data_IF_549878068905
#
_entry.id   IF_549878068905
#
_cell.length_a   1.000
_cell.length_b   1.000
_cell.length_c   1.000
_cell.angle_alpha   90.00
_cell.angle_beta   90.00
_cell.angle_gamma   90.00
#
_symmetry.space_group_name_H-M   'P 1'
#
loop_
_entity.id
_entity.type
_entity.pdbx_description
1 polymer ?
#
# COMPACT_ATOMS: atom_id res chain seq x y z
N UNK A 1 18.25 -11.41 -2.29
CA UNK A 1 18.04 -10.84 -0.35
C UNK A 1 19.82 -10.31 -0.15
N UNK A 2 21.19 -10.34 -0.45
CA UNK A 2 21.97 -9.98 0.60
C UNK A 2 22.26 -8.28 0.03
N UNK A 3 21.73 -7.59 -1.09
CA UNK A 3 21.60 -6.62 -1.52
C UNK A 3 20.76 -5.66 -0.22
N UNK A 4 19.78 -6.09 -0.65
CA UNK A 4 17.93 -5.86 0.31
C UNK A 4 18.61 -5.36 2.11
N UNK A 5 19.81 -6.42 2.27
CA UNK A 5 20.08 -6.76 3.77
C UNK A 5 20.91 -5.90 3.79
N UNK A 6 22.09 -5.09 3.19
CA UNK A 6 22.75 -4.39 3.12
C UNK A 6 22.64 -2.87 2.87
N UNK A 7 21.44 -2.71 2.37
CA UNK A 7 20.82 -1.04 2.38
C UNK A 7 20.31 -1.14 3.29
N UNK A 8 19.13 -1.69 3.96
CA UNK A 8 18.74 -1.87 5.63
C UNK A 8 19.77 -1.62 6.45
N UNK A 9 20.80 -2.49 6.97
CA UNK A 9 21.75 -2.04 7.57
C UNK A 9 22.29 -0.97 7.64
N UNK A 10 22.59 -0.45 6.06
CA UNK A 10 23.10 0.78 5.91
C UNK A 10 22.18 2.44 6.25
N UNK A 11 21.20 2.01 6.21
CA UNK A 11 19.53 3.01 6.24
C UNK A 11 19.93 2.89 8.17
N UNK A 12 19.87 1.74 8.86
CA UNK A 12 20.26 1.75 10.35
C UNK A 12 21.49 2.46 10.49
N UNK A 13 22.21 2.60 9.64
CA UNK A 13 23.66 3.11 10.26
C UNK A 13 24.01 4.34 9.79
N UNK A 14 23.12 4.53 8.96
CA UNK A 14 22.51 6.34 8.71
C UNK A 14 22.11 7.10 9.82
N UNK A 15 21.61 6.26 11.02
CA UNK A 15 20.68 6.44 11.95
C UNK A 15 18.91 6.98 11.51
N UNK A 16 19.02 6.21 10.65
CA UNK A 16 16.97 6.06 10.10
C UNK A 16 16.53 5.26 11.17
N UNK A 17 15.39 5.79 11.21
CA UNK A 17 14.33 4.67 11.98
C UNK A 17 13.24 3.91 11.76
N UNK A 18 13.29 3.61 10.21
CA UNK A 18 12.47 3.05 10.04
C UNK A 18 12.61 3.27 7.89
N UNK A 19 11.72 2.36 7.27
CA UNK A 19 11.65 2.32 5.85
C UNK A 19 10.39 2.35 4.88
N UNK A 20 10.15 2.70 4.08
CA UNK A 20 9.25 2.66 3.59
C UNK A 20 9.21 1.70 2.35
N UNK A 21 8.40 0.72 2.35
CA UNK A 21 8.90 -0.77 1.43
C UNK A 21 7.55 -0.59 0.57
N UNK A 22 7.98 -1.20 -0.38
CA UNK A 22 7.09 -1.20 -1.73
C UNK A 22 7.07 -2.35 -2.19
N UNK A 23 5.34 -2.77 -1.97
CA UNK A 23 5.26 -4.34 -2.31
C UNK A 23 5.21 -4.95 -3.37
N UNK A 24 5.01 -4.06 -4.52
CA UNK A 24 4.87 -4.67 -5.82
C UNK A 24 5.86 -6.01 -6.34
N UNK A 25 6.95 -5.64 -5.69
CA UNK A 25 8.37 -6.25 -6.15
C UNK A 25 8.71 -7.42 -5.05
N UNK A 26 7.91 -7.57 -4.18
CA UNK A 26 8.34 -8.52 -2.98
C UNK A 26 7.30 -9.81 -2.57
N UNK A 27 5.89 -9.51 -2.97
CA UNK A 27 5.11 -10.75 -3.08
C UNK A 27 5.36 -11.69 -3.62
N UNK A 28 5.35 -11.54 -4.61
CA UNK A 28 5.97 -12.67 -5.81
C UNK A 28 7.12 -13.93 -5.57
N UNK A 29 7.77 -13.44 -4.82
CA UNK A 29 9.12 -13.93 -4.66
C UNK A 29 8.95 -14.53 -2.93
N UNK A 30 8.16 -14.05 -2.43
CA UNK A 30 8.24 -14.72 -0.65
C UNK A 30 8.84 -14.34 -0.05
N UNK A 31 9.37 -13.31 -0.77
CA UNK A 31 10.58 -12.48 0.36
C UNK A 31 9.97 -11.67 1.65
N UNK A 32 8.21 -11.53 1.49
CA UNK A 32 8.45 -10.35 2.65
C UNK A 32 8.52 -10.85 4.16
N UNK A 33 8.26 -11.86 4.32
CA UNK A 33 8.38 -12.63 5.95
C UNK A 33 9.77 -12.09 6.00
N UNK A 34 11.14 -12.97 5.62
CA UNK A 34 12.70 -12.70 5.40
C UNK A 34 12.75 -11.19 5.98
N UNK A 35 11.83 -10.54 5.16
CA UNK A 35 12.20 -8.77 5.02
C UNK A 35 11.68 -8.20 6.60
N UNK A 36 10.59 -8.45 6.87
CA UNK A 36 9.97 -8.42 8.20
C UNK A 36 10.91 -9.01 9.55
N UNK A 37 10.87 -9.97 9.17
CA UNK A 37 12.07 -10.50 10.07
C UNK A 37 13.50 -9.41 10.53
N UNK A 38 14.05 -9.71 9.29
CA UNK A 38 14.86 -8.50 9.39
C UNK A 38 15.06 -7.34 10.27
N UNK A 39 13.63 -6.62 9.24
CA UNK A 39 13.66 -5.41 9.83
C UNK A 39 13.14 -5.21 11.89
N UNK A 40 12.77 -5.99 11.67
CA UNK A 40 12.71 -6.05 13.35
C UNK A 40 13.76 -6.44 13.98
N UNK A 41 14.93 -7.34 13.52
CA UNK A 41 16.37 -7.58 14.15
C UNK A 41 16.56 -6.45 14.36
N UNK A 42 16.97 -5.15 13.31
CA UNK A 42 17.53 -4.15 13.59
C UNK A 42 16.89 -3.08 13.75
N UNK A 43 15.91 -3.11 14.32
CA UNK A 43 15.01 -2.13 15.23
C UNK A 43 14.89 -0.90 14.27
N UNK A 44 14.19 -1.32 12.59
CA UNK A 44 13.60 -0.79 11.80
C UNK A 44 12.19 -0.19 11.90
N UNK A 45 11.61 0.32 12.04
CA UNK A 45 10.18 0.64 11.81
C UNK A 45 10.25 0.56 10.44
N UNK A 46 8.59 -0.06 9.90
CA UNK A 46 8.43 -0.24 8.67
C UNK A 46 7.17 0.25 8.28
N UNK A 47 6.96 0.95 7.02
CA UNK A 47 5.56 1.50 6.19
C UNK A 47 5.69 0.46 5.27
N UNK A 48 4.71 -0.09 5.11
CA UNK A 48 4.47 -0.50 3.90
C UNK A 48 3.32 0.20 3.27
N UNK A 49 4.07 0.79 2.06
CA UNK A 49 3.47 0.71 0.28
C UNK A 49 2.92 0.37 0.10
N UNK A 50 1.57 0.25 -1.28
CA UNK A 50 1.40 -0.46 -1.91
C UNK A 50 0.41 0.43 -3.08
N UNK A 51 0.58 -0.14 -4.29
CA UNK A 51 -0.26 0.62 -5.42
C UNK A 51 -1.59 -0.21 -5.23
N UNK A 52 -3.08 0.61 -5.20
CA UNK A 52 -4.16 -0.26 -5.97
C UNK A 52 -4.07 -0.51 -6.98
N UNK A 53 -3.77 0.52 -7.84
CA UNK A 53 -2.74 -0.63 -9.48
C UNK A 53 -1.83 0.58 -9.83
N UNK A 54 -1.36 -0.07 -10.94
CA UNK A 54 -1.07 0.89 -12.21
C UNK A 54 1.14 0.32 -12.35
N UNK A 55 1.58 0.63 -11.52
CA UNK A 55 3.08 -0.08 -11.82
C UNK A 55 3.39 -1.27 -12.14
N UNK A 56 3.84 -1.93 -13.23
CA UNK A 56 3.72 -3.37 -13.23
C UNK A 56 2.44 -4.10 -12.87
N UNK A 57 1.41 -3.63 -12.77
CA UNK A 57 -0.04 -4.06 -12.65
C UNK A 57 -0.05 -5.10 -14.05
N UNK A 58 -0.76 -6.46 -13.81
CA UNK A 58 -1.04 -7.40 -15.08
C UNK A 58 -2.55 -6.68 -15.72
N UNK A 59 -3.00 -5.40 -15.03
CA UNK A 59 -4.08 -5.03 -15.71
C UNK A 59 -3.74 -3.04 -16.26
N UNK A 60 -2.89 -3.15 -17.23
CA UNK A 60 -2.71 -1.71 -17.72
C UNK A 60 -3.61 -1.08 -18.31
N UNK A 61 -4.59 -1.71 -18.42
CA UNK A 61 -5.50 -0.82 -19.38
C UNK A 61 -7.03 -0.75 -18.84
N UNK A 62 -7.15 -1.35 -17.43
CA UNK A 62 -8.30 -1.12 -16.46
C UNK A 62 -8.73 0.02 -16.04
N UNK A 63 -9.06 0.79 -16.04
CA UNK A 63 -9.43 1.69 -14.82
C UNK A 63 -9.91 1.23 -13.44
N UNK A 64 -9.65 1.94 -12.48
CA UNK A 64 -10.11 2.00 -11.06
C UNK A 64 -11.63 2.73 -11.28
N UNK A 65 -12.25 2.38 -10.46
CA UNK A 65 -12.71 0.83 -9.54
C UNK A 65 -12.97 -0.29 -10.78
N UNK A 66 -12.81 -1.42 -10.85
CA UNK A 66 -12.89 -2.51 -11.31
C UNK A 66 -13.12 -3.45 -10.21
N UNK A 67 -14.04 -4.48 -10.18
CA UNK A 67 -14.32 -5.49 -9.32
C UNK A 67 -13.34 -6.45 -9.45
N UNK A 68 -12.64 -7.26 -10.84
CA UNK A 68 -11.67 -7.44 -10.75
C UNK A 68 -10.11 -7.33 -9.73
N UNK A 69 -10.02 -6.28 -10.25
CA UNK A 69 -8.72 -5.16 -9.69
C UNK A 69 -9.08 -5.34 -7.96
N UNK A 70 -10.04 -4.89 -7.91
CA UNK A 70 -10.47 -4.26 -6.31
C UNK A 70 -10.43 -5.77 -5.60
N UNK A 71 -11.14 -6.91 -6.25
CA UNK A 71 -10.37 -8.08 -5.61
C UNK A 71 -9.34 -8.65 -5.38
N UNK A 72 -8.34 -8.59 -6.63
CA UNK A 72 -7.23 -9.47 -6.67
C UNK A 72 -6.25 -8.49 -5.63
N UNK A 73 -6.63 -7.36 -5.61
CA UNK A 73 -5.58 -6.13 -4.67
C UNK A 73 -5.68 -6.43 -3.10
N UNK A 74 -7.28 -6.74 -2.90
CA UNK A 74 -7.65 -7.66 -1.48
C UNK A 74 -6.76 -8.48 -1.17
N UNK A 75 -6.73 -9.45 -2.34
CA UNK A 75 -5.97 -10.65 -2.36
C UNK A 75 -4.54 -10.54 -1.70
N UNK A 76 -4.38 -9.84 -2.00
CA UNK A 76 -2.45 -9.42 -2.42
C UNK A 76 -2.41 -8.63 -0.59
N UNK A 77 -3.61 -7.83 -0.11
CA UNK A 77 -3.55 -6.90 0.70
C UNK A 77 -3.44 -8.08 1.91
N UNK A 78 -4.40 -8.90 1.66
CA UNK A 78 -4.87 -9.85 3.21
C UNK A 78 -3.77 -11.19 3.36
N UNK A 79 -2.98 -10.89 1.94
CA UNK A 79 -1.90 -11.91 2.54
C UNK A 79 -0.65 -11.49 3.30
N UNK A 80 -0.72 -9.68 3.39
CA UNK A 80 0.47 -8.98 3.68
C UNK A 80 -0.35 -8.81 5.55
N UNK A 81 -1.38 -8.45 5.45
CA UNK A 81 -2.18 -8.06 6.67
C UNK A 81 -2.32 -9.43 7.40
N UNK A 82 -2.39 -10.63 6.96
CA UNK A 82 -2.23 -11.66 7.66
C UNK A 82 -1.44 -12.00 8.21
N UNK A 83 0.05 -12.28 7.20
CA UNK A 83 1.22 -12.23 8.22
C UNK A 83 1.60 -11.16 9.09
N UNK A 84 1.41 -10.27 8.68
CA UNK A 84 1.71 -9.34 10.05
C UNK A 84 1.11 -9.16 11.04
N UNK A 85 -0.23 -9.60 11.32
CA UNK A 85 -1.32 -9.83 12.41
C UNK A 85 -0.85 -11.33 12.92
N UNK A 86 -0.71 -12.61 12.21
CA UNK A 86 -0.08 -13.60 12.71
C UNK A 86 0.88 -13.59 13.47
N UNK A 87 2.02 -13.19 13.04
CA UNK A 87 3.38 -12.90 13.22
C UNK A 87 4.03 -12.09 14.73
N UNK A 88 3.05 -10.81 14.52
CA UNK A 88 2.88 -9.89 15.87
C UNK A 88 4.52 -9.02 15.44
N UNK A 89 3.79 -8.65 14.13
CA UNK A 89 5.33 -7.90 13.73
C UNK A 89 4.80 -6.13 13.99
N UNK A 90 4.93 -5.92 15.50
CA UNK A 90 4.52 -4.33 16.12
C UNK A 90 5.39 -3.20 15.57
N UNK A 91 6.56 -3.42 15.08
CA UNK A 91 7.54 -2.23 14.18
C UNK A 91 6.74 -1.91 12.70
N UNK A 92 5.83 -2.89 12.18
CA UNK A 92 5.44 -2.41 11.18
C UNK A 92 4.13 -1.00 11.62
N UNK A 93 4.40 0.17 11.30
CA UNK A 93 3.38 1.41 11.68
C UNK A 93 2.06 0.88 11.12
N UNK A 94 2.32 1.45 9.74
CA UNK A 94 0.56 1.44 8.98
C UNK A 94 0.86 0.64 7.73
N UNK A 95 0.22 0.55 6.77
CA UNK A 95 -0.23 0.37 5.04
C UNK A 95 -0.49 1.83 4.51
N UNK A 96 0.13 2.28 3.59
CA UNK A 96 0.01 2.89 2.69
C UNK A 96 -0.48 2.38 1.14
N UNK A 97 -1.47 2.90 1.45
CA UNK A 97 -2.39 2.36 0.04
C UNK A 97 -2.15 3.83 -1.19
N UNK A 98 -1.59 3.95 -1.97
CA UNK A 98 -1.35 4.33 -2.85
C UNK A 98 -2.58 3.80 -4.26
N UNK A 99 -3.73 5.30 -4.30
CA UNK A 99 -4.81 4.87 -4.97
C UNK A 99 -4.49 5.50 -6.57
N UNK A 100 -4.94 4.59 -7.27
CA UNK A 100 -4.73 4.95 -8.55
C UNK A 100 -5.44 5.99 -9.59
N UNK A 101 -4.38 7.30 -10.04
CA UNK A 101 -5.28 8.55 -10.88
C UNK A 101 -5.91 7.57 -12.10
N UNK A 102 -7.04 7.82 -12.56
CA UNK A 102 -7.66 7.59 -13.80
C UNK A 102 -7.08 7.69 -15.10
N UNK A 103 -6.77 6.73 -16.01
CA UNK A 103 -6.19 7.04 -17.61
C UNK A 103 -6.52 8.24 -18.52
N UNK A 104 -7.75 8.41 -18.18
CA UNK A 104 -8.83 9.63 -18.98
C UNK A 104 -8.77 10.86 -18.32
N UNK A 105 -7.76 11.53 -18.85
CA UNK A 105 -7.16 13.05 -18.31
C UNK A 105 -8.75 14.44 -18.65
N UNK A 106 -9.76 13.90 -19.16
CA UNK A 106 -10.55 15.30 -19.42
C UNK A 106 -11.42 14.64 -18.43
N UNK A 107 -11.73 13.88 -17.37
CA UNK A 107 -12.46 13.48 -16.20
C UNK A 107 -12.01 12.69 -14.88
N UNK A 108 -10.54 13.12 -15.23
CA UNK A 108 -10.11 12.36 -13.43
C UNK A 108 -10.60 12.87 -12.32
N UNK A 109 -10.92 14.49 -12.57
CA UNK A 109 -11.66 15.14 -11.49
C UNK A 109 -12.87 14.62 -10.87
N UNK A 110 -13.45 13.79 -12.13
CA UNK A 110 -15.24 13.59 -11.43
C UNK A 110 -15.01 12.20 -11.38
N UNK A 111 -14.31 11.42 -11.67
CA UNK A 111 -14.07 10.04 -12.01
C UNK A 111 -13.79 9.52 -10.18
N UNK A 112 -12.43 10.66 -9.98
CA UNK A 112 -11.87 10.52 -8.49
C UNK A 112 -13.02 10.37 -7.50
N UNK A 113 -13.67 12.36 -7.29
CA UNK A 113 -15.09 12.05 -7.03
C UNK A 113 -16.61 11.07 -6.97
N UNK A 114 -16.17 10.42 -7.83
CA UNK A 114 -17.44 10.11 -7.78
C UNK A 114 -17.47 8.74 -7.03
N UNK A 115 -19.04 8.39 -6.59
CA UNK A 115 -19.45 7.67 -5.63
C UNK A 115 -18.57 6.18 -5.78
N UNK A 116 -18.88 5.34 -6.63
CA UNK A 116 -17.94 4.39 -7.42
C UNK A 116 -16.52 4.28 -6.29
N UNK A 117 -15.87 4.91 -7.02
CA UNK A 117 -14.45 5.57 -6.70
C UNK A 117 -14.06 5.26 -5.38
N UNK A 118 -14.94 6.66 -4.81
CA UNK A 118 -14.95 6.70 -3.14
C UNK A 118 -15.58 5.50 -2.33
N UNK A 119 -16.05 4.65 -2.07
CA UNK A 119 -16.72 3.45 -1.81
C UNK A 119 -15.86 2.05 -1.84
N UNK A 120 -15.21 2.55 -3.45
CA UNK A 120 -14.08 1.08 -3.81
C UNK A 120 -13.18 1.83 -2.79
N UNK A 121 -12.42 2.77 -2.73
CA UNK A 121 -11.06 3.04 -1.67
C UNK A 121 -11.52 3.14 -0.15
N UNK A 122 -13.27 3.07 0.36
CA UNK A 122 -13.64 2.98 1.88
C UNK A 122 -13.22 1.40 1.55
N UNK A 123 -13.81 0.50 0.73
CA UNK A 123 -13.96 -0.79 0.60
C UNK A 123 -12.29 -1.44 1.05
N UNK A 124 -11.49 -0.75 0.60
CA UNK A 124 -9.92 -1.36 0.64
C UNK A 124 -9.45 -1.03 2.18
N UNK A 125 -10.11 0.37 2.51
CA UNK A 125 -9.30 0.80 3.58
C UNK A 125 -10.01 0.00 4.66
N UNK A 126 -11.56 -0.40 4.84
CA UNK A 126 -12.16 -1.37 5.78
C UNK A 126 -11.66 -2.19 5.78
N UNK A 127 -11.18 -3.18 4.23
CA UNK A 127 -10.94 -4.23 4.61
C UNK A 127 -9.04 -4.50 5.29
N UNK A 128 -8.48 -3.49 5.15
CA UNK A 128 -6.72 -3.51 6.27
C UNK A 128 -7.22 -2.92 7.41
N UNK A 129 -8.62 -2.15 7.83
CA UNK A 129 -8.43 -2.15 8.92
C UNK A 129 -9.24 -3.40 9.72
N UNK A 130 -9.77 -4.12 8.94
CA UNK A 130 -10.30 -5.25 9.47
C UNK A 130 -9.34 -6.42 10.37
N UNK A 131 -7.97 -6.49 9.89
CA UNK A 131 -7.02 -7.02 10.29
C UNK A 131 -6.68 -6.23 11.79
N UNK A 132 -7.09 -4.89 12.17
CA UNK A 132 -6.69 -4.50 13.62
C UNK A 132 -5.23 -3.71 12.96
N UNK A 133 -4.79 -3.33 12.22
CA UNK A 133 -3.86 -2.64 10.92
C UNK A 133 -4.24 -1.28 11.08
N UNK A 134 -3.50 0.12 11.31
CA UNK A 134 -3.90 1.20 10.89
C UNK A 134 -3.40 1.14 9.06
N UNK A 135 -3.92 2.69 8.37
CA UNK A 135 -4.13 2.31 7.18
C UNK A 135 -3.84 4.11 6.89
N UNK A 136 -3.34 4.27 5.88
CA UNK A 136 -2.99 5.78 5.47
C UNK A 136 -3.37 5.56 3.35
N UNK A 137 -4.36 6.46 3.11
CA UNK A 137 -4.26 6.73 1.57
C UNK A 137 -3.56 7.85 1.38
N UNK A 138 -2.37 7.53 -0.06
CA UNK A 138 -1.46 8.18 -0.40
C UNK A 138 -1.66 8.26 -1.81
N UNK A 139 -1.31 9.41 -2.78
CA UNK A 139 -1.84 9.54 -3.93
C UNK A 139 0.18 10.07 -4.63
N UNK A 140 -0.05 9.56 -5.73
CA UNK A 140 1.30 9.35 -6.68
C UNK A 140 1.45 10.65 -7.46
N UNK A 141 0.44 11.38 -7.42
CA UNK A 141 0.30 12.44 -8.50
C UNK A 141 1.03 13.80 -7.67
N UNK A 142 0.58 14.93 -8.70
CA UNK A 142 1.17 16.13 -7.71
C UNK A 142 -0.74 16.43 -6.90
N UNK A 143 -0.39 16.46 -5.64
CA UNK A 143 -1.18 16.74 -4.95
C UNK A 143 -2.07 17.78 -4.98
N UNK A 144 -1.53 18.97 -5.89
CA UNK A 144 -2.60 20.15 -6.42
C UNK A 144 -3.28 19.91 -7.49
N UNK A 145 -2.89 18.66 -8.77
CA UNK A 145 -3.58 18.70 -9.56
C UNK A 145 -4.62 17.42 -9.35
N UNK A 146 -4.46 16.40 -8.38
CA UNK A 146 -5.09 15.12 -7.91
C UNK A 146 -5.09 14.93 -6.29
N UNK A 147 -5.64 15.97 -5.75
CA UNK A 147 -6.18 16.19 -4.31
C UNK A 147 -6.74 15.47 -3.83
N UNK A 148 -6.44 14.30 -3.09
CA UNK A 148 -6.66 13.39 -1.90
C UNK A 148 -8.47 13.76 -2.32
N UNK A 149 -9.21 12.55 -2.67
CA UNK A 149 -10.57 12.45 -2.19
C UNK A 149 -10.67 12.48 -0.76
N UNK A 150 -11.18 13.80 -0.15
CA UNK A 150 -11.61 14.16 1.28
C UNK A 150 -11.99 13.21 1.47
N UNK A 151 -12.24 11.42 1.94
CA UNK A 151 -13.13 10.97 2.30
C UNK A 151 -13.56 11.24 3.57
N UNK A 152 -14.85 11.83 2.95
CA UNK A 152 -15.54 12.25 4.93
C UNK A 152 -15.11 10.75 5.87
N UNK A 153 -14.87 12.01 7.08
CA UNK A 153 -14.74 11.10 8.28
C UNK A 153 -15.78 9.99 8.63
N UNK A 154 -15.01 8.66 8.27
CA UNK A 154 -16.14 7.32 8.38
C UNK A 154 -15.60 7.05 10.06
N UNK A 155 -16.63 7.78 10.43
CA UNK A 155 -17.32 7.27 12.16
C UNK A 155 -16.67 5.49 12.44
#
# INVERSE_FOLDING_TARGET
MTEIIADLVLIKGMGFDGVKIFYEYIVDSGIVEPLLNYTRIIGLKVIFATHATYWNSIYPNIDFPNETIVNDYKRQLGAICGNITANGYDHVLFIAIYYPIPFEYEHVVEKLNSQEYLNALKDIVNYVKSFGLKVSLDTEGDPNVYAVPLLPEVD
#
